data_IF_361630025339
#
_entry.id   IF_361630025339
#
_cell.length_a   1.000
_cell.length_b   1.000
_cell.length_c   1.000
_cell.angle_alpha   90.00
_cell.angle_beta   90.00
_cell.angle_gamma   90.00
#
_symmetry.space_group_name_H-M   'P 1'
#
loop_
_entity.id
_entity.type
_entity.pdbx_description
1 polymer ?
#
# COMPACT_ATOMS: atom_id res chain seq x y z
N UNK A 1 10.66 12.41 7.51
CA UNK A 1 11.10 13.24 8.56
C UNK A 1 11.73 12.71 9.74
N UNK A 2 10.77 11.95 10.87
CA UNK A 2 11.12 11.92 12.11
C UNK A 2 12.56 10.62 11.81
N UNK A 3 12.65 9.96 11.04
CA UNK A 3 13.44 8.77 10.62
C UNK A 3 14.78 9.65 10.32
N UNK A 4 14.55 10.17 9.15
CA UNK A 4 16.04 11.23 8.62
C UNK A 4 16.50 12.23 9.36
N UNK A 5 15.87 12.52 10.50
CA UNK A 5 16.08 13.50 11.36
C UNK A 5 17.21 12.63 12.46
N UNK A 6 16.33 11.55 13.26
CA UNK A 6 17.50 10.56 13.90
C UNK A 6 18.34 9.93 13.17
N UNK A 7 18.92 10.12 11.96
CA UNK A 7 19.83 9.49 11.32
C UNK A 7 20.66 10.68 11.58
N UNK A 8 20.32 11.77 11.41
CA UNK A 8 21.02 12.59 10.79
C UNK A 8 21.76 13.34 12.53
N UNK A 9 20.85 13.19 13.61
CA UNK A 9 21.61 13.16 14.78
C UNK A 9 22.58 12.29 15.06
N UNK A 10 22.74 10.82 14.58
CA UNK A 10 23.71 10.07 14.77
C UNK A 10 24.44 10.26 13.44
N UNK A 11 25.00 11.49 13.05
CA UNK A 11 25.52 11.90 12.14
C UNK A 11 25.51 11.31 10.55
N UNK A 12 24.49 10.71 10.20
CA UNK A 12 24.29 9.95 8.73
C UNK A 12 22.82 10.95 8.22
N UNK A 13 23.75 11.13 6.88
CA UNK A 13 22.71 12.06 5.86
C UNK A 13 21.81 10.85 4.87
N UNK A 14 20.49 11.42 5.06
CA UNK A 14 19.29 10.42 4.49
C UNK A 14 19.05 11.19 3.03
N UNK A 15 19.74 10.70 1.83
CA UNK A 15 19.64 11.57 0.63
C UNK A 15 18.48 11.60 -0.49
N UNK A 16 17.50 10.67 -0.04
CA UNK A 16 16.65 10.23 -0.93
C UNK A 16 14.91 10.45 0.31
N UNK A 17 13.91 11.13 0.24
CA UNK A 17 12.77 11.30 0.83
C UNK A 17 11.71 10.29 0.13
N UNK A 18 11.23 9.20 -0.10
CA UNK A 18 9.89 8.74 -1.15
C UNK A 18 8.93 9.25 0.09
N UNK A 19 8.01 9.46 -0.58
CA UNK A 19 6.66 9.68 -0.58
C UNK A 19 5.71 8.74 -1.27
N UNK A 20 5.15 7.93 -0.54
CA UNK A 20 4.15 7.26 -1.36
C UNK A 20 2.62 7.36 -1.22
N UNK A 21 1.58 7.12 -2.22
CA UNK A 21 -0.01 6.84 -1.43
C UNK A 21 -0.04 5.92 -0.31
N UNK A 22 -1.17 6.47 0.35
CA UNK A 22 -1.06 4.96 1.68
C UNK A 22 -1.93 4.01 1.08
N UNK A 23 -2.52 4.08 0.20
CA UNK A 23 -3.22 2.68 -0.14
C UNK A 23 -3.43 2.50 -1.77
N UNK A 24 -2.98 3.48 -2.75
CA UNK A 24 -2.69 3.22 -4.36
C UNK A 24 -0.99 2.39 -4.38
N UNK A 25 -0.34 2.21 -3.35
CA UNK A 25 0.70 1.19 -3.45
C UNK A 25 0.57 -0.31 -3.49
N UNK A 26 1.59 -1.27 -3.94
CA UNK A 26 2.18 -2.79 -3.78
C UNK A 26 2.34 -2.58 -1.95
N UNK A 27 2.01 -3.48 -1.35
CA UNK A 27 2.79 -4.46 -0.22
C UNK A 27 1.38 -3.79 0.86
N UNK A 28 2.37 -3.85 2.13
CA UNK A 28 1.51 -3.45 3.06
C UNK A 28 0.93 -1.79 3.00
N UNK A 29 -0.23 -1.18 3.36
CA UNK A 29 -0.69 -0.18 2.70
C UNK A 29 -1.01 0.43 4.27
N UNK A 30 -0.64 1.86 4.42
CA UNK A 30 -0.58 3.02 5.52
C UNK A 30 -1.37 3.91 5.28
N UNK A 31 -3.34 3.45 5.51
CA UNK A 31 -4.05 4.94 5.59
C UNK A 31 -3.75 5.60 6.31
N UNK A 32 -3.11 7.09 5.72
CA UNK A 32 -3.64 8.02 6.76
C UNK A 32 -5.04 8.48 6.77
N UNK A 33 -5.21 9.45 7.96
CA UNK A 33 -6.10 10.03 8.54
C UNK A 33 -7.14 10.42 7.38
N UNK A 34 -7.04 10.45 6.10
CA UNK A 34 -7.41 11.31 5.12
C UNK A 34 -7.08 12.25 4.10
N UNK A 35 -5.79 12.40 4.33
CA UNK A 35 -4.58 13.33 3.64
C UNK A 35 -4.29 12.35 2.63
N UNK A 36 -4.81 12.91 1.43
CA UNK A 36 -4.52 12.66 -0.32
C UNK A 36 -3.31 13.19 -0.81
N UNK A 37 -2.73 12.52 -1.56
CA UNK A 37 -1.22 12.49 -1.98
C UNK A 37 -0.59 13.60 -2.71
N UNK A 38 -1.91 14.10 -3.84
CA UNK A 38 -1.71 15.55 -3.83
C UNK A 38 -1.73 16.90 -2.93
N UNK A 39 -2.69 17.06 -2.01
CA UNK A 39 -2.04 17.80 -1.14
C UNK A 39 -0.80 17.46 -0.25
N UNK A 40 -0.55 16.40 0.01
CA UNK A 40 0.77 15.97 0.63
C UNK A 40 2.32 16.72 -0.54
N UNK A 41 2.01 16.49 -1.63
CA UNK A 41 3.26 16.92 -2.92
C UNK A 41 3.31 18.18 -2.90
N UNK A 42 1.78 18.67 -2.56
CA UNK A 42 2.07 20.35 -2.47
C UNK A 42 2.97 20.80 -1.38
N UNK A 43 2.39 20.21 -0.44
CA UNK A 43 2.86 20.99 0.81
C UNK A 43 4.98 20.28 0.97
N UNK A 44 5.22 19.32 -0.04
CA UNK A 44 6.54 19.01 0.13
C UNK A 44 7.38 19.72 -1.03
N UNK A 45 6.91 20.34 -1.63
CA UNK A 45 7.16 21.43 -2.53
C UNK A 45 7.34 22.80 -2.38
N UNK A 46 6.57 22.88 -1.28
CA UNK A 46 6.31 24.48 -0.85
C UNK A 46 7.09 24.64 0.24
N UNK A 47 7.45 23.00 1.11
CA UNK A 47 8.29 23.22 2.24
C UNK A 47 9.99 22.70 1.91
N UNK A 48 10.10 22.35 0.88
CA UNK A 48 11.51 21.85 0.12
C UNK A 48 12.66 22.54 0.76
N UNK A 49 12.78 23.55 1.16
CA UNK A 49 14.25 24.98 1.08
C UNK A 49 13.81 24.53 2.80
N UNK A 50 13.15 24.76 3.53
CA UNK A 50 12.29 24.62 5.07
C UNK A 50 13.01 23.32 5.33
N UNK A 51 12.52 22.32 4.93
CA UNK A 51 13.27 20.81 5.03
C UNK A 51 14.53 20.23 4.97
N UNK A 52 15.12 20.83 3.81
CA UNK A 52 16.67 21.16 3.55
C UNK A 52 17.38 21.86 4.34
N UNK A 53 16.64 22.72 5.00
CA UNK A 53 17.85 23.75 6.25
C UNK A 53 17.84 23.14 7.34
N UNK A 54 16.78 22.60 7.88
CA UNK A 54 16.27 21.75 9.27
C UNK A 54 17.02 20.66 9.24
N UNK A 55 17.01 19.45 8.00
CA UNK A 55 17.71 18.51 7.95
C UNK A 55 19.16 18.79 7.91
N UNK A 56 19.98 19.53 7.52
CA UNK A 56 21.47 20.24 7.30
C UNK A 56 22.14 20.59 8.95
N UNK A 57 20.87 21.20 9.55
CA UNK A 57 21.43 21.84 10.54
C UNK A 57 21.54 21.14 11.98
N UNK A 58 20.43 19.83 11.96
CA UNK A 58 20.64 18.51 12.72
C UNK A 58 21.97 17.62 12.67
N UNK A 59 22.39 17.37 10.95
CA UNK A 59 23.46 16.98 10.91
C UNK A 59 24.74 17.49 11.15
N UNK A 60 24.54 19.11 11.08
CA UNK A 60 26.02 19.87 11.53
C UNK A 60 26.00 19.43 12.94
N UNK A 61 25.12 19.62 14.13
CA UNK A 61 24.76 19.46 15.16
C UNK A 61 25.05 17.91 15.65
N UNK A 62 24.83 16.93 15.02
CA UNK A 62 25.31 15.24 15.12
C UNK A 62 26.39 15.41 14.90
N UNK A 63 27.13 15.63 13.80
CA UNK A 63 28.46 15.54 13.50
C UNK A 63 29.53 16.31 14.39
N UNK A 64 28.89 17.17 14.94
CA UNK A 64 29.71 18.53 15.84
C UNK A 64 30.30 17.78 17.03
N UNK A 65 28.69 17.14 17.63
CA UNK A 65 28.51 16.34 19.12
C UNK A 65 29.60 15.26 19.27
N UNK A 66 29.79 14.71 17.95
CA UNK A 66 30.76 13.58 17.95
C UNK A 66 32.33 13.86 17.44
N UNK A 67 32.32 14.91 17.39
CA UNK A 67 33.90 15.44 17.14
C UNK A 67 34.26 15.21 15.38
N UNK A 68 33.42 14.89 14.55
CA UNK A 68 33.20 14.78 13.22
C UNK A 68 33.20 16.29 12.23
N UNK A 69 33.91 15.49 10.98
CA UNK A 69 33.57 16.66 10.43
C UNK A 69 32.16 17.25 9.42
N UNK A 70 32.11 18.55 10.12
CA UNK A 70 30.76 19.01 9.67
C UNK A 70 30.84 19.36 7.89
N UNK A 71 30.10 19.15 7.08
CA UNK A 71 30.49 19.26 5.40
C UNK A 71 30.57 21.11 5.30
N UNK A 72 30.93 21.64 4.87
CA UNK A 72 31.04 23.35 4.19
C UNK A 72 29.83 23.81 3.57
N UNK A 73 29.65 22.63 2.52
CA UNK A 73 28.48 22.74 1.60
C UNK A 73 26.95 22.34 2.13
N UNK A 74 25.85 22.41 2.06
CA UNK A 74 24.81 22.20 2.45
C UNK A 74 24.36 20.46 1.82
N UNK A 75 24.23 19.46 2.43
CA UNK A 75 23.37 18.28 1.84
C UNK A 75 22.73 18.68 1.21
N UNK A 76 22.39 18.01 -0.12
CA UNK A 76 20.64 18.23 -0.77
C UNK A 76 20.41 16.45 -0.47
N UNK A 77 18.58 16.48 -0.81
CA UNK A 77 18.21 15.41 -0.92
C UNK A 77 17.14 15.28 -1.60
N UNK A 78 17.05 14.20 -2.38
CA UNK A 78 16.34 14.01 -3.15
C UNK A 78 14.40 13.78 -2.69
N UNK A 79 13.45 14.15 -3.34
CA UNK A 79 11.95 13.78 -2.92
C UNK A 79 11.30 13.20 -4.06
N UNK A 80 10.94 11.89 -3.66
CA UNK A 80 10.10 10.90 -4.89
C UNK A 80 9.26 10.72 -4.77
N UNK A 81 8.31 10.50 -5.33
CA UNK A 81 7.04 10.28 -5.22
C UNK A 81 6.35 9.01 -6.17
N UNK A 82 5.36 7.83 -5.30
CA UNK A 82 5.43 6.42 -5.96
C UNK A 82 3.71 6.49 -5.58
N UNK A 83 2.49 5.55 -6.04
CA UNK A 83 1.54 4.79 -6.10
C UNK A 83 0.53 5.13 -6.77
N UNK A 84 0.31 4.25 -7.70
CA UNK A 84 -1.11 4.34 -8.73
C UNK A 84 -0.56 5.01 -9.76
N UNK A 85 0.86 5.41 -10.46
CA UNK A 85 1.02 5.90 -11.51
C UNK A 85 0.95 5.06 -12.53
N UNK A 86 0.73 5.43 -14.05
CA UNK A 86 0.15 4.42 -14.66
C UNK A 86 0.21 4.82 -16.38
N UNK A 87 0.41 6.23 -15.96
CA UNK A 87 0.90 6.75 -17.14
C UNK A 87 1.89 7.76 -17.52
N UNK A 88 2.16 8.02 -18.82
CA UNK A 88 3.34 9.10 -18.85
C UNK A 88 3.16 10.73 -18.28
N UNK A 89 1.75 10.83 -18.92
CA UNK A 89 1.38 12.05 -18.52
C UNK A 89 1.18 12.56 -16.72
N UNK A 90 0.97 11.04 -16.29
CA UNK A 90 0.88 11.76 -14.53
C UNK A 90 2.15 11.20 -14.29
N UNK A 91 2.82 10.56 -15.00
CA UNK A 91 4.62 10.70 -14.20
C UNK A 91 4.72 11.56 -15.03
N UNK A 92 4.71 12.57 -16.29
CA UNK A 92 5.69 13.84 -16.38
C UNK A 92 4.88 14.96 -15.02
N UNK A 93 3.42 15.03 -15.00
CA UNK A 93 2.78 15.65 -14.31
C UNK A 93 3.59 16.21 -12.94
N UNK A 94 3.87 14.39 -12.19
CA UNK A 94 4.49 14.56 -10.90
C UNK A 94 5.96 15.13 -11.13
N UNK A 95 6.35 15.50 -11.31
CA UNK A 95 7.81 15.85 -12.20
C UNK A 95 7.57 17.12 -12.38
N UNK A 96 6.78 18.04 -13.16
CA UNK A 96 6.24 19.59 -13.58
C UNK A 96 6.00 19.97 -12.61
N UNK A 97 4.53 19.82 -12.38
CA UNK A 97 3.70 20.55 -11.38
C UNK A 97 4.61 20.02 -9.91
N UNK A 98 5.01 19.50 -9.32
CA UNK A 98 5.38 18.86 -7.79
C UNK A 98 6.19 18.91 -7.89
N UNK A 99 7.58 19.38 -8.99
CA UNK A 99 8.85 19.49 -8.79
C UNK A 99 9.21 18.26 -8.01
N UNK A 100 9.08 17.11 -8.12
CA UNK A 100 9.60 15.37 -7.70
C UNK A 100 10.60 15.41 -8.78
N UNK A 101 12.03 14.64 -8.11
CA UNK A 101 13.36 14.51 -8.35
C UNK A 101 12.92 13.18 -9.31
N UNK A 102 12.32 12.02 -8.74
CA UNK A 102 11.68 11.12 -9.66
C UNK A 102 10.52 10.55 -9.32
N UNK A 103 10.00 9.51 -10.33
CA UNK A 103 8.79 9.25 -9.68
C UNK A 103 8.62 7.40 -9.93
N UNK A 104 8.61 7.12 -8.72
CA UNK A 104 8.37 5.67 -8.65
C UNK A 104 7.26 4.67 -9.46
N UNK A 105 8.19 3.39 -10.17
CA UNK A 105 6.82 2.23 -10.64
C UNK A 105 6.83 1.20 -10.28
N UNK A 106 6.44 0.65 -9.68
CA UNK A 106 6.41 -0.81 -8.67
C UNK A 106 5.31 -1.64 -9.31
N UNK A 107 4.23 -1.84 -9.48
CA UNK A 107 3.10 -2.91 -9.71
C UNK A 107 3.23 -3.37 -10.76
N UNK A 108 3.30 -2.67 -11.96
CA UNK A 108 3.56 -3.11 -13.41
C UNK A 108 4.97 -3.87 -14.02
N UNK A 109 6.06 -3.60 -12.92
CA UNK A 109 6.85 -4.53 -13.41
C UNK A 109 7.05 -5.82 -12.97
N UNK A 110 6.28 -6.14 -12.07
CA UNK A 110 6.06 -7.53 -12.02
C UNK A 110 5.09 -8.22 -13.10
N UNK A 111 5.00 -7.72 -14.03
CA UNK A 111 4.56 -8.55 -15.56
C UNK A 111 6.12 -8.17 -16.63
N UNK A 112 7.24 -8.20 -15.79
CA UNK A 112 8.28 -7.65 -16.85
C UNK A 112 9.54 -8.93 -16.22
N UNK A 113 9.37 -10.58 -16.52
CA UNK A 113 10.03 -11.05 -15.94
C UNK A 113 11.43 -10.80 -16.19
N UNK A 114 12.25 -10.10 -16.98
CA UNK A 114 13.39 -9.83 -17.35
C UNK A 114 14.25 -9.21 -16.23
N UNK A 115 13.26 -8.68 -15.05
CA UNK A 115 13.89 -7.62 -14.21
C UNK A 115 13.12 -7.87 -13.19
N UNK A 116 12.43 -9.22 -12.91
CA UNK A 116 11.36 -9.37 -11.42
C UNK A 116 11.58 -11.00 -11.52
N UNK A 117 11.66 -11.54 -10.61
CA UNK A 117 11.24 -13.10 -10.36
C UNK A 117 9.62 -13.43 -9.73
N UNK A 118 9.35 -13.58 -10.59
CA UNK A 118 7.61 -13.83 -10.56
C UNK A 118 7.47 -15.06 -11.59
N UNK A 119 7.06 -16.31 -10.98
CA UNK A 119 6.84 -17.49 -11.64
C UNK A 119 5.37 -17.51 -12.50
N UNK A 120 5.67 -18.30 -12.96
CA UNK A 120 4.58 -18.21 -14.69
C UNK A 120 3.14 -18.18 -14.04
N UNK A 121 2.68 -18.58 -13.29
CA UNK A 121 1.09 -19.01 -12.41
C UNK A 121 1.00 -17.33 -11.87
N UNK A 122 2.12 -16.90 -11.28
CA UNK A 122 1.53 -15.75 -10.38
C UNK A 122 1.53 -14.84 -11.98
N UNK A 123 2.27 -14.87 -12.56
CA UNK A 123 2.50 -14.24 -13.53
C UNK A 123 0.83 -13.92 -14.78
N UNK A 124 0.47 -15.58 -14.61
CA UNK A 124 -0.77 -15.40 -15.41
C UNK A 124 -2.21 -14.95 -14.25
N UNK A 125 -1.80 -14.98 -13.26
CA UNK A 125 -2.90 -14.70 -12.09
C UNK A 125 -2.64 -12.66 -12.16
N UNK A 126 -1.64 -12.59 -12.53
CA UNK A 126 -1.91 -10.72 -12.41
C UNK A 126 -1.95 -10.07 -13.86
N UNK A 127 -1.98 -10.81 -15.03
CA UNK A 127 -2.40 -10.33 -16.53
C UNK A 127 -3.60 -10.56 -16.77
N UNK A 128 -4.39 -11.46 -15.65
CA UNK A 128 -5.83 -11.88 -15.56
C UNK A 128 -6.66 -10.82 -14.68
N UNK A 129 -5.86 -10.21 -13.57
CA UNK A 129 -6.14 -9.63 -12.69
C UNK A 129 -7.23 -8.24 -12.84
N UNK A 130 -8.53 -8.14 -12.39
CA UNK A 130 -9.47 -6.96 -12.28
C UNK A 130 -9.52 -6.13 -11.40
N UNK A 131 -10.14 -5.24 -10.85
CA UNK A 131 -9.95 -4.53 -9.66
C UNK A 131 -10.99 -5.33 -8.74
N UNK A 132 -11.57 -6.18 -8.72
CA UNK A 132 -12.46 -6.96 -7.52
C UNK A 132 -11.39 -7.87 -7.61
N UNK A 133 -10.37 -8.22 -8.10
CA UNK A 133 -9.65 -9.40 -7.70
C UNK A 133 -8.16 -8.89 -6.91
N UNK A 134 -8.24 -7.36 -6.58
CA UNK A 134 -7.08 -6.69 -6.40
C UNK A 134 -7.80 -5.60 -4.57
N UNK A 135 -7.32 -6.28 -3.11
CA UNK A 135 -8.22 -5.76 -2.29
C UNK A 135 -7.26 -5.41 -1.11
N UNK A 136 -7.54 -5.43 -0.60
CA UNK A 136 -7.02 -4.54 1.04
C UNK A 136 -7.10 -5.66 1.66
N UNK A 137 -6.58 -6.28 2.06
CA UNK A 137 -6.44 -7.57 2.65
C UNK A 137 -6.08 -7.38 4.40
N UNK A 138 -7.09 -8.46 5.08
CA UNK A 138 -6.17 -8.62 6.19
C UNK A 138 -5.18 -9.71 6.77
N UNK A 139 -4.54 -10.01 5.89
CA UNK A 139 -3.65 -11.28 5.73
C UNK A 139 -2.03 -11.42 6.84
N UNK A 140 -2.13 -10.12 7.01
CA UNK A 140 -0.43 -9.62 7.22
C UNK A 140 -0.76 -10.16 8.89
N UNK A 141 0.41 -10.70 9.19
CA UNK A 141 0.95 -11.17 10.90
C UNK A 141 0.94 -9.91 11.81
N UNK A 142 1.35 -8.99 10.97
CA UNK A 142 1.96 -7.39 11.61
C UNK A 142 0.45 -6.55 12.30
N UNK A 143 -0.79 -7.36 11.71
CA UNK A 143 -2.11 -5.94 11.81
C UNK A 143 -2.01 -5.05 11.16
N UNK A 144 -1.13 -5.09 10.03
CA UNK A 144 -1.21 -3.76 9.37
C UNK A 144 -1.83 -4.32 7.68
N UNK A 145 -2.95 -3.65 6.95
CA UNK A 145 -3.60 -4.15 6.25
C UNK A 145 -2.39 -4.18 4.65
N UNK A 146 -2.67 -4.97 3.98
CA UNK A 146 -2.07 -5.82 2.95
C UNK A 146 -2.00 -6.16 1.95
N UNK A 147 -1.77 -5.33 0.47
CA UNK A 147 -2.68 -5.65 -0.52
C UNK A 147 -2.11 -6.98 -1.18
N UNK A 148 -2.95 -7.44 -1.79
CA UNK A 148 -3.15 -8.94 -2.00
C UNK A 148 -4.07 -9.13 -3.36
N UNK A 149 -3.58 -10.37 -4.10
CA UNK A 149 -4.48 -10.62 -5.52
C UNK A 149 -5.39 -11.69 -5.15
N UNK A 150 -6.43 -11.76 -5.17
CA UNK A 150 -7.54 -13.01 -4.73
C UNK A 150 -6.71 -14.34 -5.46
N UNK A 151 -7.39 -15.18 -4.80
CA UNK A 151 -6.60 -16.84 -5.93
C UNK A 151 -5.34 -16.57 -6.00
N UNK A 152 -4.46 -15.86 -5.10
CA UNK A 152 -2.98 -16.46 -4.94
C UNK A 152 -2.56 -17.54 -4.36
N UNK A 153 -1.94 -18.63 -4.62
CA UNK A 153 -1.36 -19.99 -3.98
C UNK A 153 -1.27 -20.30 -2.93
N UNK A 154 -0.66 -18.96 -2.43
CA UNK A 154 -0.68 -18.85 -1.02
C UNK A 154 -1.66 -18.92 -0.75
N UNK A 155 -2.77 -18.29 -0.36
CA UNK A 155 -3.96 -18.53 -0.02
C UNK A 155 -4.42 -19.39 -0.75
N UNK A 156 -4.88 -20.30 -1.31
CA UNK A 156 -5.55 -21.57 -1.76
C UNK A 156 -5.02 -22.38 -0.78
N UNK A 157 -3.84 -22.84 -0.49
CA UNK A 157 -2.67 -23.27 0.41
C UNK A 157 -3.48 -23.24 1.78
N UNK A 158 -3.09 -21.95 2.17
CA UNK A 158 -3.80 -21.83 3.65
C UNK A 158 -5.31 -22.26 3.72
N UNK A 159 -6.31 -21.56 2.93
CA UNK A 159 -7.92 -22.35 3.25
C UNK A 159 -7.44 -23.80 3.00
N UNK A 160 -6.97 -24.57 2.17
CA UNK A 160 -7.03 -25.89 2.00
C UNK A 160 -6.33 -26.79 3.55
N UNK A 161 -5.66 -25.82 3.80
CA UNK A 161 -4.84 -26.47 5.33
C UNK A 161 -6.22 -25.81 6.44
N UNK A 162 -6.89 -25.07 6.00
CA UNK A 162 -7.53 -24.78 7.04
C UNK A 162 -9.03 -25.50 7.01
N UNK A 163 -9.58 -25.98 5.76
CA UNK A 163 -10.60 -26.81 5.56
C UNK A 163 -10.20 -28.33 6.34
N UNK A 164 -9.06 -28.72 6.40
CA UNK A 164 -8.57 -30.08 6.78
C UNK A 164 -8.60 -30.08 8.40
N UNK A 165 -8.94 -28.72 9.19
CA UNK A 165 -9.18 -28.78 10.75
C UNK A 165 -7.62 -28.03 11.17
N UNK A 166 -7.02 -27.85 10.39
CA UNK A 166 -5.24 -27.84 10.94
C UNK A 166 -4.80 -26.23 10.67
N UNK A 167 -5.71 -25.54 10.90
CA UNK A 167 -5.28 -23.71 10.36
C UNK A 167 -4.14 -23.24 10.68
N UNK A 168 -3.20 -22.10 9.70
CA UNK A 168 -2.17 -21.57 10.19
C UNK A 168 -1.09 -22.31 9.83
N UNK A 169 0.41 -21.80 9.69
CA UNK A 169 1.56 -22.07 9.55
C UNK A 169 2.48 -22.83 10.39
N UNK A 170 3.07 -23.78 9.98
CA UNK A 170 4.19 -24.27 11.00
C UNK A 170 5.37 -23.68 11.08
N UNK A 171 5.05 -22.35 10.54
CA UNK A 171 5.91 -20.90 10.79
C UNK A 171 7.89 -21.36 11.08
N UNK A 172 8.29 -21.70 10.31
CA UNK A 172 9.46 -22.30 10.06
C UNK A 172 10.84 -21.10 10.05
N UNK A 173 10.27 -19.44 9.62
CA UNK A 173 11.57 -19.07 9.72
C UNK A 173 11.31 -17.95 10.87
N UNK A 174 9.70 -17.63 11.46
CA UNK A 174 9.74 -17.27 12.85
C UNK A 174 10.02 -15.71 12.89
N UNK A 175 10.53 -14.57 11.92
CA UNK A 175 10.65 -14.18 12.17
C UNK A 175 9.60 -12.78 12.02
N UNK A 176 8.70 -13.14 12.28
CA UNK A 176 7.22 -12.26 12.56
C UNK A 176 6.66 -12.86 13.41
N UNK A 177 7.30 -13.87 14.36
CA UNK A 177 6.88 -14.13 15.73
C UNK A 177 6.77 -12.67 16.87
N UNK A 178 5.79 -12.18 16.93
CA UNK A 178 5.87 -10.82 18.07
C UNK A 178 4.47 -11.08 18.83
N UNK A 179 3.79 -12.07 19.01
CA UNK A 179 2.45 -11.88 19.77
C UNK A 179 2.80 -12.62 20.77
N UNK A 180 2.23 -12.31 22.20
CA UNK A 180 2.71 -12.76 23.40
C UNK A 180 1.45 -13.09 23.99
N UNK A 181 0.28 -13.23 22.93
CA UNK A 181 -1.43 -13.30 24.10
C UNK A 181 -1.39 -14.65 24.53
N UNK A 182 -1.08 -15.69 24.35
CA UNK A 182 -1.04 -16.97 24.56
C UNK A 182 -0.05 -17.90 25.19
N UNK A 183 1.17 -17.33 25.23
CA UNK A 183 2.94 -18.14 25.22
C UNK A 183 3.83 -16.99 25.69
N UNK A 184 4.71 -17.60 26.33
CA UNK A 184 5.61 -16.42 27.69
C UNK A 184 6.48 -16.23 26.03
N UNK A 185 6.80 -16.90 25.14
CA UNK A 185 7.53 -17.22 23.64
C UNK A 185 6.93 -16.36 22.57
N UNK A 186 7.20 -15.26 22.41
CA UNK A 186 6.39 -14.59 20.87
C UNK A 186 6.39 -15.64 20.06
N UNK A 187 4.80 -15.71 19.39
CA UNK A 187 4.37 -16.66 18.09
C UNK A 187 3.65 -15.67 17.13
N UNK A 188 3.55 -16.22 15.89
CA UNK A 188 3.14 -15.43 15.00
C UNK A 188 1.73 -15.48 14.82
N UNK A 189 1.16 -14.46 14.64
CA UNK A 189 -0.66 -14.76 14.60
C UNK A 189 -1.00 -15.53 13.86
N UNK A 190 -0.22 -15.44 12.31
CA UNK A 190 -0.45 -16.38 10.91
C UNK A 190 0.31 -18.12 11.57
N UNK A 191 0.18 -18.18 12.53
CA UNK A 191 1.15 -19.95 12.86
C UNK A 191 0.06 -20.24 13.64
N UNK A 192 0.04 -22.18 13.41
CA UNK A 192 -0.94 -23.06 13.27
C UNK A 192 -1.33 -22.99 15.27
N UNK A 193 0.22 -22.54 15.77
CA UNK A 193 0.12 -22.62 17.27
C UNK A 193 -1.02 -21.34 17.81
N UNK A 194 -0.48 -20.29 17.04
CA UNK A 194 -1.87 -18.85 17.94
C UNK A 194 -2.83 -19.30 16.95
N UNK A 195 -3.38 -19.44 15.80
CA UNK A 195 -4.80 -19.72 15.06
C UNK A 195 -5.46 -20.86 16.38
N UNK A 196 -4.94 -22.00 16.77
CA UNK A 196 -5.65 -22.85 17.09
C UNK A 196 -5.78 -22.54 18.53
N UNK A 197 -5.05 -21.77 19.33
CA UNK A 197 -5.70 -21.25 20.46
C UNK A 197 -6.17 -20.58 20.54
N UNK A 198 -6.37 -19.35 19.57
CA UNK A 198 -7.52 -18.20 19.53
C UNK A 198 -8.71 -19.16 18.91
N UNK A 199 -9.00 -20.26 18.10
CA UNK A 199 -10.19 -20.76 18.05
C UNK A 199 -10.30 -21.52 18.84
N UNK A 200 -10.21 -21.98 19.52
CA UNK A 200 -10.03 -22.82 21.10
C UNK A 200 -10.91 -21.05 22.08
N UNK A 201 -10.39 -20.40 22.02
CA UNK A 201 -11.14 -19.42 23.05
C UNK A 201 -12.73 -18.83 22.31
N UNK A 202 -12.56 -18.50 20.65
CA UNK A 202 -13.89 -18.60 20.02
C UNK A 202 -14.52 -19.37 20.21
N UNK A 203 -14.02 -20.54 20.15
CA UNK A 203 -15.22 -21.79 20.55
C UNK A 203 -15.79 -21.73 21.80
N UNK A 204 -15.15 -21.12 22.74
CA UNK A 204 -15.42 -21.08 24.18
C UNK A 204 -16.57 -19.79 24.73
N UNK A 205 -17.02 -18.72 23.61
CA UNK A 205 -17.67 -17.20 23.57
C UNK A 205 -19.01 -17.69 23.25
N UNK A 206 -19.27 -18.63 22.96
CA UNK A 206 -20.78 -19.73 22.65
C UNK A 206 -21.07 -18.21 21.85
N UNK A 207 -20.92 -17.93 20.61
CA UNK A 207 -21.64 -17.04 19.78
C UNK A 207 -22.60 -17.86 18.93
N UNK A 208 -23.27 -16.72 18.56
CA UNK A 208 -24.60 -17.06 17.16
C UNK A 208 -23.73 -17.58 15.99
N UNK A 209 -24.24 -18.25 15.37
CA UNK A 209 -23.15 -19.05 14.39
C UNK A 209 -22.53 -18.28 12.81
N UNK A 210 -23.40 -16.90 12.94
CA UNK A 210 -22.91 -15.99 12.04
C UNK A 210 -22.17 -15.13 12.30
N UNK A 211 -21.88 -14.45 14.08
CA UNK A 211 -20.66 -13.95 14.36
C UNK A 211 -19.42 -15.10 14.79
N UNK A 212 -20.01 -15.93 15.21
CA UNK A 212 -18.81 -17.02 15.22
C UNK A 212 -17.92 -17.61 14.07
N UNK A 213 -18.87 -17.59 12.80
CA UNK A 213 -18.32 -17.68 11.52
C UNK A 213 -17.47 -16.26 10.80
N UNK A 214 -17.82 -15.40 11.17
CA UNK A 214 -17.22 -13.79 11.03
C UNK A 214 -15.59 -13.80 11.56
N UNK A 215 -15.72 -14.16 12.68
CA UNK A 215 -14.40 -14.03 14.07
C UNK A 215 -13.83 -15.72 13.60
N UNK A 216 -14.24 -16.67 13.35
CA UNK A 216 -12.88 -17.49 12.83
C UNK A 216 -12.48 -17.25 11.26
N UNK A 217 -13.24 -16.27 10.27
CA UNK A 217 -12.90 -15.84 8.87
C UNK A 217 -11.31 -14.91 9.44
N UNK A 218 -11.94 -14.33 10.18
CA UNK A 218 -10.90 -13.07 10.80
C UNK A 218 -9.80 -14.03 11.06
N UNK A 219 -9.67 -14.79 11.99
CA UNK A 219 -8.63 -15.91 12.52
C UNK A 219 -7.79 -16.39 11.65
N UNK A 220 -8.59 -17.10 10.72
CA UNK A 220 -7.84 -17.68 9.91
C UNK A 220 -7.18 -17.11 8.15
N UNK A 221 -7.64 -16.31 7.94
CA UNK A 221 -7.28 -15.29 7.25
C UNK A 221 -5.74 -14.93 7.24
N UNK A 222 -5.43 -14.69 8.36
CA UNK A 222 -3.80 -14.83 8.37
C UNK A 222 -3.02 -15.47 7.81
N UNK A 223 -1.71 -14.80 6.76
CA UNK A 223 -1.01 -15.84 5.84
C UNK A 223 0.01 -15.45 6.72
N UNK A 224 1.34 -16.87 5.83
CA UNK A 224 2.40 -16.77 6.31
C UNK A 224 3.09 -16.03 5.18
N UNK A 225 3.44 -14.37 5.11
CA UNK A 225 4.52 -13.52 4.36
C UNK A 225 5.73 -13.75 4.36
N UNK A 226 6.05 -14.32 5.69
CA UNK A 226 8.01 -14.81 5.52
C UNK A 226 8.17 -16.13 4.19
N UNK A 227 7.41 -16.55 3.85
CA UNK A 227 8.01 -18.08 3.12
C UNK A 227 6.83 -17.64 2.01
N UNK A 228 6.05 -17.22 1.94
CA UNK A 228 5.01 -16.96 0.33
C UNK A 228 5.54 -15.72 -0.42
N UNK A 229 5.89 -14.55 0.26
CA UNK A 229 6.43 -13.47 -0.72
C UNK A 229 7.88 -13.37 -1.69
N UNK A 230 8.42 -14.60 -0.85
CA UNK A 230 9.69 -15.24 -1.08
C UNK A 230 10.07 -16.54 -2.46
N UNK A 231 8.87 -16.86 -2.22
CA UNK A 231 9.03 -18.34 -3.09
C UNK A 231 8.47 -18.24 -4.32
N UNK A 232 7.99 -17.22 -5.03
CA UNK A 232 8.40 -17.39 -6.24
C UNK A 232 9.62 -17.19 -7.00
N UNK A 233 10.26 -16.41 -5.97
CA UNK A 233 11.94 -16.37 -6.60
C UNK A 233 13.10 -17.65 -6.78
N UNK A 234 12.34 -18.56 -5.45
CA UNK A 234 12.94 -20.05 -5.39
C UNK A 234 12.23 -20.59 -6.46
N UNK A 235 11.10 -20.82 -6.79
CA UNK A 235 10.33 -21.32 -8.40
C UNK A 235 11.28 -20.62 -9.21
N UNK A 236 11.11 -19.72 -9.32
CA UNK A 236 11.97 -19.27 -10.70
C UNK A 236 13.51 -19.89 -11.47
N UNK A 237 14.21 -19.64 -10.04
CA UNK A 237 15.42 -19.94 -10.11
C UNK A 237 16.01 -21.40 -10.20
N UNK A 238 14.53 -22.30 -9.79
CA UNK A 238 14.66 -23.99 -9.77
C UNK A 238 15.29 -23.93 -8.22
N UNK A 239 15.36 -23.19 -7.79
CA UNK A 239 15.82 -23.87 -6.15
C UNK A 239 14.92 -24.49 -4.99
N UNK A 240 16.07 -25.08 -3.77
CA UNK A 240 14.98 -25.77 -2.73
C UNK A 240 13.85 -24.97 -2.36
N UNK A 241 12.49 -25.56 -2.08
CA UNK A 241 11.58 -25.17 -1.13
C UNK A 241 10.93 -26.02 -0.54
N UNK A 242 11.55 -27.00 -0.11
CA UNK A 242 11.02 -27.57 1.14
C UNK A 242 10.77 -26.89 2.03
N UNK A 243 11.33 -25.82 2.61
CA UNK A 243 10.67 -25.15 4.01
C UNK A 243 9.84 -24.17 3.34
N UNK A 244 9.88 -23.26 2.67
CA UNK A 244 8.95 -22.59 2.33
C UNK A 244 7.49 -22.56 1.41
N UNK A 245 7.46 -24.27 1.16
CA UNK A 245 6.50 -24.59 0.30
C UNK A 245 6.29 -23.84 -1.38
N UNK A 246 5.29 -24.15 -1.80
CA UNK A 246 5.23 -24.05 -3.37
C UNK A 246 4.09 -23.13 -3.60
N UNK A 247 3.36 -22.08 -2.33
CA UNK A 247 2.35 -21.48 -2.57
C UNK A 247 3.29 -19.89 -2.25
N UNK A 248 2.79 -18.97 -3.38
CA UNK A 248 3.35 -18.06 -3.56
C UNK A 248 2.43 -16.92 -3.06
N UNK A 249 2.70 -15.40 -2.57
CA UNK A 249 2.15 -14.59 -1.95
C UNK A 249 2.37 -13.31 -2.69
N UNK A 250 1.34 -12.75 -3.30
CA UNK A 250 1.57 -11.06 -4.30
C UNK A 250 0.87 -10.37 -4.23
N UNK A 251 1.65 -8.96 -4.43
CA UNK A 251 1.12 -7.89 -3.74
C UNK A 251 1.44 -6.23 -4.42
N UNK A 252 0.37 -7.06 -5.55
CA UNK A 252 0.52 -5.71 -6.61
C UNK A 252 -0.20 -4.53 -6.15
N UNK A 253 -0.20 -3.51 -6.31
CA UNK A 253 -0.85 -2.17 -5.95
C UNK A 253 -2.07 -2.20 -6.72
N UNK A 254 -3.39 -1.74 -6.20
CA UNK A 254 -4.35 -1.71 -7.35
C UNK A 254 -4.25 -1.60 -9.17
N UNK A 255 -3.40 -0.38 -9.53
CA UNK A 255 -2.92 -0.11 -11.08
C UNK A 255 -2.88 -1.09 -11.58
N UNK A 256 -2.50 -2.82 -11.07
CA UNK A 256 -2.19 -4.10 -11.58
C UNK A 256 -3.51 -4.38 -12.58
N UNK A 257 -5.15 -3.69 -12.58
CA UNK A 257 -6.21 -4.32 -12.69
C UNK A 257 -6.32 -3.68 -14.53
N UNK A 258 -5.44 -2.99 -14.56
CA UNK A 258 -5.45 -1.79 -16.27
C UNK A 258 -4.34 -2.58 -17.11
N UNK A 259 -2.93 -3.70 -16.56
CA UNK A 259 -1.78 -3.87 -17.24
C UNK A 259 -2.41 -5.39 -17.17
N UNK A 260 -2.47 -5.54 -18.57
CA UNK A 260 -3.20 -7.37 -18.96
C UNK A 260 -1.74 -8.20 -19.89
N UNK A 261 -0.88 -7.89 -20.28
CA UNK A 261 0.43 -8.40 -20.72
C UNK A 261 1.38 -8.74 -20.18
N UNK A 262 2.16 -9.44 -20.00
CA UNK A 262 3.89 -9.59 -19.88
C UNK A 262 4.49 -8.72 -21.23
N UNK A 263 5.64 -7.85 -20.58
CA UNK A 263 6.28 -7.22 -21.20
C UNK A 263 7.55 -6.93 -21.11
N UNK A 264 8.60 -6.85 -21.59
CA UNK A 264 9.71 -6.70 -21.66
C UNK A 264 10.60 -5.37 -21.16
N UNK A 265 11.57 -5.52 -20.33
CA UNK A 265 11.94 -3.75 -19.50
C UNK A 265 11.63 -2.79 -20.69
N UNK A 266 12.38 -3.19 -21.85
CA UNK A 266 11.98 -1.77 -23.03
C UNK A 266 10.58 -1.40 -22.97
N UNK A 267 9.68 -2.78 -23.15
CA UNK A 267 8.48 -1.79 -23.58
C UNK A 267 7.47 -1.02 -21.89
N UNK A 268 7.97 -1.47 -21.02
CA UNK A 268 7.86 -0.77 -19.77
C UNK A 268 8.24 0.54 -19.65
N UNK A 269 9.42 0.67 -20.09
CA UNK A 269 10.65 2.03 -20.31
C UNK A 269 9.69 2.95 -21.19
N UNK A 270 9.40 2.34 -22.52
CA UNK A 270 8.67 3.14 -23.46
C UNK A 270 7.30 3.81 -23.01
N UNK A 271 6.55 2.58 -22.50
CA UNK A 271 5.35 3.17 -21.24
C UNK A 271 5.69 4.24 -20.30
N UNK A 272 6.72 4.42 -19.90
CA UNK A 272 6.93 5.54 -18.05
C UNK A 272 7.53 6.73 -19.71
N UNK A 273 8.08 6.97 -20.73
CA UNK A 273 8.23 7.67 -20.94
C UNK A 273 7.16 8.14 -22.50
N UNK A 274 6.66 7.43 -22.86
CA UNK A 274 5.54 7.91 -23.65
C UNK A 274 5.57 8.04 -24.97
N UNK A 275 6.49 6.78 -25.51
CA UNK A 275 7.04 6.12 -26.48
C UNK A 275 5.80 5.11 -26.94
N UNK A 276 5.44 4.59 -26.08
CA UNK A 276 4.66 3.41 -26.36
C UNK A 276 3.16 3.40 -24.76
N UNK A 277 2.14 2.79 -24.98
CA UNK A 277 1.11 2.49 -24.40
C UNK A 277 0.77 0.87 -24.13
N UNK A 278 1.05 0.52 -23.03
CA UNK A 278 0.70 -0.70 -22.34
C UNK A 278 -0.22 -1.18 -21.57
N UNK A 279 -1.39 -0.45 -21.71
CA UNK A 279 -2.81 0.15 -21.09
C UNK A 279 -3.57 -0.30 -22.36
N UNK A 280 -4.41 -1.03 -22.54
CA UNK A 280 -5.03 -1.39 -23.61
C UNK A 280 -6.34 -0.38 -22.97
N UNK A 281 -6.52 -0.88 -21.98
CA UNK A 281 -8.02 -0.35 -20.92
C UNK A 281 -8.11 1.47 -21.27
N UNK A 282 -9.22 1.80 -21.43
CA UNK A 282 -9.94 3.29 -21.58
C UNK A 282 -10.28 3.71 -20.58
N UNK A 283 -11.06 3.11 -19.39
CA UNK A 283 -11.48 3.09 -18.10
C UNK A 283 -10.53 3.09 -16.91
N UNK A 284 -9.31 3.20 -17.05
CA UNK A 284 -8.35 3.65 -15.94
C UNK A 284 -8.50 4.87 -15.38
N UNK A 285 -9.47 4.83 -14.36
CA UNK A 285 -9.07 6.77 -13.91
C UNK A 285 -7.74 6.90 -13.40
N UNK A 286 -7.37 8.34 -13.12
CA UNK A 286 -6.39 9.02 -12.59
C UNK A 286 -6.10 8.70 -11.50
N UNK A 287 -4.92 8.60 -11.48
CA UNK A 287 -4.04 8.12 -10.11
C UNK A 287 -4.56 9.10 -9.23
N UNK A 288 -4.54 10.19 -8.79
CA UNK A 288 -5.28 10.60 -7.29
C UNK A 288 -6.40 10.38 -6.95
N UNK A 289 -7.34 10.52 -8.51
CA UNK A 289 -9.00 9.93 -8.03
C UNK A 289 -9.00 8.18 -7.97
N UNK A 290 -8.15 7.47 -8.54
CA UNK A 290 -8.28 6.73 -7.99
C UNK A 290 -7.51 6.38 -6.32
N UNK A 291 -6.81 7.24 -5.85
CA UNK A 291 -6.25 7.29 -4.66
C UNK A 291 -7.68 6.96 -3.86
N UNK A 292 -8.05 8.72 -4.45
CA UNK A 292 -9.33 9.20 -3.36
C UNK A 292 -10.87 8.15 -2.98
N UNK A 293 -11.04 7.29 -4.14
CA UNK A 293 -12.06 6.26 -3.87
C UNK A 293 -11.46 4.95 -3.10
N UNK A 294 -10.29 4.90 -3.35
CA UNK A 294 -9.65 3.76 -2.24
C UNK A 294 -9.53 4.40 -0.69
N UNK A 295 -9.51 5.48 -0.49
CA UNK A 295 -9.85 6.51 0.77
C UNK A 295 -11.15 6.04 1.18
N UNK A 296 -12.21 6.49 0.52
CA UNK A 296 -13.41 6.37 0.63
C UNK A 296 -14.32 4.78 1.43
N UNK A 297 -13.47 4.12 0.53
CA UNK A 297 -14.15 2.44 0.35
C UNK A 297 -12.96 2.25 1.85
N UNK A 298 -12.21 2.55 2.26
CA UNK A 298 -11.45 2.40 3.15
C UNK A 298 -12.30 2.91 4.47
N UNK A 299 -12.76 4.21 4.43
CA UNK A 299 -13.37 4.99 5.62
C UNK A 299 -14.86 4.01 5.47
N UNK A 300 -15.16 3.81 4.65
CA UNK A 300 -17.43 2.56 4.49
C UNK A 300 -16.33 1.25 4.99
N UNK A 301 -15.69 1.03 5.15
CA UNK A 301 -15.27 0.20 6.01
C UNK A 301 -15.12 -0.23 7.55
N UNK A 302 -14.36 0.74 7.34
CA UNK A 302 -14.45 1.87 8.90
C UNK A 302 -15.79 2.03 9.98
N UNK A 303 -16.65 2.69 9.07
CA UNK A 303 -18.17 2.68 8.95
C UNK A 303 -18.71 2.14 9.49
N UNK A 304 -18.25 0.33 8.52
CA UNK A 304 -18.90 -0.54 8.69
C UNK A 304 -18.57 -1.43 10.03
N UNK A 305 -17.78 -1.40 10.35
CA UNK A 305 -16.75 -1.43 12.07
C UNK A 305 -17.73 -1.29 13.09
N UNK A 306 -18.34 0.13 13.03
CA UNK A 306 -18.80 1.02 14.05
C UNK A 306 -20.00 -0.41 15.04
N UNK A 307 -20.17 -0.14 16.13
CA UNK A 307 -20.73 -1.01 16.96
C UNK A 307 -21.54 -0.01 18.01
N UNK A 308 -22.10 -0.69 18.71
CA UNK A 308 -23.03 -0.04 19.85
C UNK A 308 -22.26 0.72 21.31
N UNK A 309 -21.02 -0.09 21.26
CA UNK A 309 -20.07 0.42 22.08
C UNK A 309 -18.63 1.50 21.59
N UNK A 310 -18.79 1.55 20.38
CA UNK A 310 -18.44 3.07 19.45
C UNK A 310 -17.92 4.05 20.26
N UNK A 311 -16.66 4.66 20.95
CA UNK A 311 -16.50 5.71 21.65
C UNK A 311 -16.90 7.28 20.65
N UNK A 312 -17.05 8.25 21.20
CA UNK A 312 -17.20 9.19 20.84
C UNK A 312 -15.95 9.66 20.18
N UNK A 313 -14.62 9.34 20.78
CA UNK A 313 -13.05 9.66 20.09
C UNK A 313 -13.27 9.08 18.91
N UNK A 314 -13.42 7.65 18.50
CA UNK A 314 -13.50 6.85 17.28
C UNK A 314 -14.20 7.88 16.21
N UNK A 315 -15.66 8.48 16.67
CA UNK A 315 -16.63 8.93 15.72
C UNK A 315 -16.20 10.44 15.26
N UNK A 316 -15.61 11.07 16.09
CA UNK A 316 -14.68 12.18 16.34
C UNK A 316 -13.73 11.95 15.11
N UNK A 317 -12.70 10.85 15.59
CA UNK A 317 -11.38 10.60 14.75
C UNK A 317 -12.39 10.01 13.08
N UNK A 318 -13.54 9.11 12.67
CA UNK A 318 -13.81 9.61 11.61
C UNK A 318 -14.76 10.86 11.03
N UNK A 319 -14.70 11.58 11.80
CA UNK A 319 -15.35 12.99 10.89
C UNK A 319 -13.96 13.69 10.88
N UNK A 320 -13.18 14.02 11.18
CA UNK A 320 -11.57 14.29 10.96
C UNK A 320 -11.50 13.88 9.54
N UNK A 321 -11.26 12.53 9.50
CA UNK A 321 -11.27 11.83 8.24
C UNK A 321 -11.46 11.83 7.04
N UNK A 322 -13.14 12.39 7.36
CA UNK A 322 -14.24 13.31 6.20
C UNK A 322 -13.74 14.41 5.93
N UNK A 323 -12.97 15.14 6.35
CA UNK A 323 -13.21 16.87 6.62
C UNK A 323 -11.51 16.36 5.57
N UNK A 324 -10.67 16.09 6.19
CA UNK A 324 -9.47 16.07 5.64
C UNK A 324 -9.58 15.34 4.01
N UNK A 325 -10.18 14.20 3.60
CA UNK A 325 -11.05 13.73 2.27
C UNK A 325 -11.19 15.24 1.44
N UNK A 326 -12.26 15.73 2.44
CA UNK A 326 -13.08 16.99 1.67
C UNK A 326 -11.75 18.05 1.09
N UNK A 327 -11.11 18.43 2.15
CA UNK A 327 -9.86 19.05 1.59
C UNK A 327 -9.20 18.43 0.31
N UNK A 328 -8.74 17.64 0.56
CA UNK A 328 -8.27 16.35 -0.47
C UNK A 328 -9.42 16.77 -2.22
N UNK A 329 -10.37 16.58 -1.71
CA UNK A 329 -10.97 16.75 -3.34
C UNK A 329 -11.28 18.13 -3.74
N UNK A 330 -11.54 19.15 -2.70
CA UNK A 330 -11.14 20.81 -3.14
C UNK A 330 -9.99 20.78 -3.31
N UNK A 331 -8.79 20.73 -2.84
CA UNK A 331 -7.80 20.54 -3.85
C UNK A 331 -7.51 20.21 -5.05
N UNK A 332 -8.07 18.97 -5.71
CA UNK A 332 -7.91 18.48 -7.18
C UNK A 332 -8.91 19.12 -7.48
N UNK A 333 -9.92 19.70 -7.19
CA UNK A 333 -10.48 20.18 -7.97
C UNK A 333 -10.64 21.56 -8.61
N UNK A 334 -9.44 22.08 -7.84
CA UNK A 334 -8.89 23.65 -8.47
C UNK A 334 -7.94 23.39 -8.66
N UNK A 335 -7.00 22.38 -8.79
CA UNK A 335 -5.72 21.66 -9.32
C UNK A 335 -5.74 21.21 -10.74
N UNK A 336 -7.23 20.40 -11.12
CA UNK A 336 -7.53 20.02 -12.29
C UNK A 336 -8.24 21.67 -13.28
N UNK A 337 -8.82 22.25 -12.48
CA UNK A 337 -8.97 23.05 -12.96
C UNK A 337 -8.38 24.34 -13.75
N UNK A 338 -7.26 24.18 -12.80
CA UNK A 338 -6.31 25.24 -13.35
C UNK A 338 -5.38 24.94 -14.47
N UNK A 339 -5.09 23.56 -14.14
CA UNK A 339 -4.08 22.72 -14.92
C UNK A 339 -4.75 22.65 -16.52
N UNK A 340 -3.87 23.62 -17.46
CA UNK A 340 -3.84 23.36 -18.71
C UNK A 340 -3.16 22.81 -19.85
N UNK A 341 -3.29 22.30 -21.50
CA UNK A 341 -2.79 21.55 -21.78
C UNK A 341 -2.57 20.14 -21.19
N UNK A 342 -2.67 19.78 -20.23
CA UNK A 342 -2.77 18.22 -19.31
C UNK A 342 -4.20 17.80 -19.40
N UNK A 343 -4.20 16.11 -19.09
CA UNK A 343 -5.43 15.28 -18.90
C UNK A 343 -6.73 16.09 -19.66
N UNK A 344 -6.76 16.49 -20.87
CA UNK A 344 -7.87 17.49 -21.74
C UNK A 344 -8.71 16.21 -22.22
N UNK A 345 -8.14 15.01 -22.73
CA UNK A 345 -9.10 13.97 -22.68
C UNK A 345 -9.47 13.02 -21.70
N UNK A 346 -9.54 13.09 -20.25
CA UNK A 346 -9.53 12.59 -19.21
C UNK A 346 -10.56 13.77 -18.50
N UNK A 347 -10.69 15.24 -18.46
CA UNK A 347 -10.65 16.49 -17.67
C UNK A 347 -12.01 15.90 -17.37
N UNK A 348 -13.20 15.79 -18.28
CA UNK A 348 -14.58 15.51 -17.68
C UNK A 348 -14.59 14.38 -17.18
N UNK A 349 -13.70 13.43 -17.52
CA UNK A 349 -14.33 11.50 -16.05
C UNK A 349 -13.90 12.15 -14.94
N UNK A 350 -12.62 13.22 -14.76
CA UNK A 350 -12.11 13.47 -13.49
C UNK A 350 -12.94 14.22 -13.02
N UNK A 351 -13.62 15.33 -13.39
CA UNK A 351 -14.29 16.16 -12.79
C UNK A 351 -15.55 15.39 -12.17
N UNK A 352 -16.29 14.28 -12.78
CA UNK A 352 -17.66 13.42 -13.15
C UNK A 352 -17.14 12.42 -11.73
N UNK A 353 -15.93 11.86 -11.78
CA UNK A 353 -15.30 10.91 -10.73
C UNK A 353 -15.45 12.05 -8.96
N UNK A 354 -14.81 13.31 -9.38
CA UNK A 354 -14.97 13.96 -8.05
C UNK A 354 -16.04 14.33 -7.20
N UNK A 355 -17.29 14.34 -8.37
CA UNK A 355 -18.36 14.70 -8.02
C UNK A 355 -19.23 13.50 -7.21
N UNK A 356 -18.57 12.29 -7.87
CA UNK A 356 -19.28 11.07 -7.05
C UNK A 356 -18.83 11.14 -6.25
N UNK A 357 -17.47 11.04 -5.79
CA UNK A 357 -16.66 10.87 -4.75
C UNK A 357 -17.21 12.15 -3.66
N UNK A 358 -17.57 13.30 -4.03
CA UNK A 358 -18.40 13.77 -2.85
C UNK A 358 -19.47 13.23 -2.51
N UNK A 359 -20.33 13.01 -3.54
CA UNK A 359 -21.27 12.29 -3.07
C UNK A 359 -21.82 11.37 -2.27
N UNK A 360 -20.70 10.28 -2.43
CA UNK A 360 -20.44 9.12 -1.35
C UNK A 360 -20.04 9.18 -0.48
N UNK A 361 -19.09 10.59 -0.16
CA UNK A 361 -18.40 10.71 0.96
C UNK A 361 -19.30 11.27 1.89
N UNK A 362 -20.44 12.47 1.24
CA UNK A 362 -21.97 13.25 2.30
C UNK A 362 -22.24 11.81 2.30
N UNK A 363 -22.93 10.78 1.79
CA UNK A 363 -23.81 9.49 2.33
C UNK A 363 -22.77 8.47 3.48
N UNK A 364 -21.73 8.71 3.25
CA UNK A 364 -20.84 7.87 4.53
C UNK A 364 -20.83 9.09 5.67
N UNK A 365 -20.88 10.61 5.62
CA UNK A 365 -20.58 11.16 6.76
C UNK A 365 -21.89 11.31 7.52
N UNK A 366 -23.08 11.44 6.52
CA UNK A 366 -24.77 10.73 7.22
C UNK A 366 -24.68 9.61 8.30
N UNK A 367 -23.76 8.86 8.27
CA UNK A 367 -23.80 7.40 8.48
C UNK A 367 -23.05 7.56 10.00
N UNK A 368 -21.77 8.17 10.32
CA UNK A 368 -21.34 8.85 11.60
C UNK A 368 -22.40 9.12 12.47
#
# INVERSE_FOLDING_TARGET
>A
MIQGRFFAKKGLWVSEYRIESGLNCGGHAFASEGFLLGPVLAEFKEKRDQLNRLANEVLAQGLSNKGRIVPKKQMEFLITAQGGVGTAEEHQFLLDHYKMDSVGWGTPFMLVPDVVNVDNTTLDLLKAAKEDDLYLSGISPLGVPFNSLRGNTKDAEKLAIAAEGKPGSLCPKKYVALNNEFTEKSICTASRQYQRLKLKELDAEELPNLEHQKKYDRIIEKSCICVGLGTSALLVNKLDTKTEGLGVSVCPGPNMAYFSKTMSLREMVDHIYGRANMISRTDRPNMFIKELNLYIDFLNSKIEDLTASTTNKEKSSLVAFVENIREGINYYDQLFSEVKDRFEDTKNSIFSDLETSRKNLNLLYLKI
#
